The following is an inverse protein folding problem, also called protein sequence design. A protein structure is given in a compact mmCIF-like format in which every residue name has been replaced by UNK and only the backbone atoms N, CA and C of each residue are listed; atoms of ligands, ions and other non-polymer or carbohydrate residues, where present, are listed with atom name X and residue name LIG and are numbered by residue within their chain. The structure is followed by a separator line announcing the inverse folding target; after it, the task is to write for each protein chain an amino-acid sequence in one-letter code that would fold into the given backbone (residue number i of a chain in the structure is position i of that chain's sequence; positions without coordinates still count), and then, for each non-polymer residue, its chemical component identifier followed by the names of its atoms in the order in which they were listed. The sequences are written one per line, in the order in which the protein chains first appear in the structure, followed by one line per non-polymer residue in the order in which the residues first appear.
data_IF_816647746515
#
_entry.id   IF_816647746515
#
_cell.length_a   1.000
_cell.length_b   1.000
_cell.length_c   1.000
_cell.angle_alpha   90.00
_cell.angle_beta   90.00
_cell.angle_gamma   90.00
#
_symmetry.space_group_name_H-M   'P 1'
#
loop_
_entity.id
_entity.type
_entity.pdbx_description
1 polymer ?
#
# COMPACT_ATOMS: atom_id res chain seq x y z
N UNK A 1 -19.54 63.57 -30.11
CA UNK A 1 -20.05 62.11 -29.47
C UNK A 1 -18.94 61.75 -29.13
N UNK A 2 -18.80 61.66 -27.86
CA UNK A 2 -18.26 61.45 -26.18
C UNK A 2 -18.33 59.77 -26.50
N UNK A 3 -17.03 58.52 -26.55
CA UNK A 3 -16.65 57.68 -26.24
C UNK A 3 -16.69 57.47 -25.14
N UNK A 4 -17.41 56.30 -24.44
CA UNK A 4 -17.29 55.93 -23.01
C UNK A 4 -16.19 54.74 -23.24
N UNK A 5 -15.51 54.86 -22.55
CA UNK A 5 -14.45 53.83 -21.97
C UNK A 5 -14.53 52.52 -20.86
N UNK A 6 -15.48 51.09 -21.18
CA UNK A 6 -16.17 50.61 -19.90
C UNK A 6 -14.89 49.94 -19.81
N UNK A 7 -13.87 49.88 -18.83
CA UNK A 7 -12.82 49.47 -18.48
C UNK A 7 -13.47 47.92 -17.81
N UNK A 8 -13.72 46.82 -18.27
CA UNK A 8 -14.14 45.73 -18.00
C UNK A 8 -12.53 45.09 -17.10
N UNK A 9 -13.03 45.15 -15.59
CA UNK A 9 -11.85 44.42 -14.90
C UNK A 9 -11.78 43.24 -15.26
N UNK A 10 -11.18 42.04 -15.62
CA UNK A 10 -10.51 40.62 -15.51
C UNK A 10 -10.40 39.99 -14.75
N UNK A 11 -11.43 39.62 -13.27
CA UNK A 11 -11.10 38.80 -12.71
C UNK A 11 -10.95 37.46 -13.03
N UNK A 12 -9.50 37.38 -13.12
CA UNK A 12 -8.71 35.87 -13.26
C UNK A 12 -9.31 35.34 -11.80
N UNK A 13 -9.74 33.97 -12.68
CA UNK A 13 -10.17 33.02 -10.87
C UNK A 13 -8.40 32.73 -10.58
N UNK A 14 -7.85 33.38 -9.14
CA UNK A 14 -6.15 32.68 -9.13
C UNK A 14 -7.21 31.36 -8.84
N UNK A 15 -6.48 29.87 -9.85
CA UNK A 15 -6.58 28.59 -9.66
C UNK A 15 -5.91 28.70 -8.68
N UNK A 16 -6.31 28.00 -7.34
CA UNK A 16 -6.58 27.07 -6.14
C UNK A 16 -6.11 25.80 -6.15
N UNK A 17 -4.76 25.52 -7.00
CA UNK A 17 -4.36 24.37 -6.86
C UNK A 17 -3.79 24.04 -5.75
N UNK A 18 -5.27 23.19 -4.66
CA UNK A 18 -4.54 22.46 -3.87
C UNK A 18 -3.54 21.59 -3.95
N UNK A 19 -2.47 21.75 -3.73
CA UNK A 19 -1.67 20.68 -3.77
C UNK A 19 -1.62 19.85 -2.48
N UNK A 20 -2.39 19.01 -2.36
CA UNK A 20 -2.77 18.07 -0.98
C UNK A 20 -1.33 17.87 0.07
N UNK A 21 -1.61 18.57 0.85
CA UNK A 21 -0.21 18.76 1.67
C UNK A 21 0.22 17.36 2.09
N UNK A 22 0.70 16.88 2.17
CA UNK A 22 1.13 14.95 3.22
C UNK A 22 2.18 15.07 4.29
N UNK A 23 1.65 16.04 5.77
CA UNK A 23 2.20 16.11 6.69
C UNK A 23 2.77 14.45 7.34
N UNK A 24 4.42 14.40 7.33
CA UNK A 24 4.85 13.53 7.81
C UNK A 24 4.35 13.29 9.57
N UNK A 25 3.91 12.59 10.12
CA UNK A 25 3.88 12.44 11.73
C UNK A 25 4.90 11.37 12.25
N UNK A 26 6.09 11.97 13.25
CA UNK A 26 6.87 11.28 13.82
C UNK A 26 6.75 10.60 14.98
N UNK A 27 5.52 10.24 15.48
CA UNK A 27 5.06 10.08 16.44
C UNK A 27 3.82 8.71 15.83
N UNK A 28 4.25 7.05 16.35
CA UNK A 28 4.12 5.92 16.25
C UNK A 28 2.67 5.87 16.89
N UNK A 29 1.73 5.07 16.48
CA UNK A 29 0.30 5.06 16.59
C UNK A 29 -0.16 3.68 15.95
N UNK A 30 -1.75 2.73 16.96
CA UNK A 30 -2.08 2.41 16.19
C UNK A 30 -2.79 2.66 14.59
N UNK A 31 -3.56 1.95 13.74
CA UNK A 31 -4.01 2.59 12.33
C UNK A 31 -5.55 3.96 12.65
N UNK A 32 -5.85 2.41 13.92
CA UNK A 32 -7.22 3.91 14.50
C UNK A 32 -6.96 5.02 15.05
N UNK A 33 -6.12 4.57 15.94
CA UNK A 33 -5.27 6.12 16.49
C UNK A 33 -4.65 7.40 15.79
N UNK A 34 -4.06 6.74 14.35
CA UNK A 34 -3.38 7.39 13.45
C UNK A 34 -4.24 8.62 12.87
N UNK A 35 -5.57 7.71 12.24
CA UNK A 35 -6.78 8.03 11.66
C UNK A 35 -7.48 9.29 12.62
N UNK A 36 -7.20 8.91 13.77
CA UNK A 36 -8.71 9.97 14.86
C UNK A 36 -7.60 11.10 14.91
N UNK A 37 -5.80 10.72 14.77
CA UNK A 37 -5.23 12.27 15.16
C UNK A 37 -5.21 12.82 13.40
N UNK A 38 -5.27 12.11 12.43
CA UNK A 38 -5.16 12.98 11.63
C UNK A 38 -6.75 13.55 11.33
N UNK A 39 -7.63 12.81 11.44
CA UNK A 39 -9.37 14.19 11.22
C UNK A 39 -9.23 14.84 12.53
N UNK A 40 -8.26 14.71 13.68
CA UNK A 40 -8.50 15.73 14.77
C UNK A 40 -7.88 17.26 14.00
N UNK A 41 -6.73 16.58 13.61
CA UNK A 41 -5.86 17.72 13.08
C UNK A 41 -5.57 18.44 11.84
N UNK A 42 -5.60 17.55 11.02
CA UNK A 42 -5.68 17.25 9.59
C UNK A 42 -7.06 17.21 8.57
N UNK A 43 -7.23 16.54 7.23
CA UNK A 43 -8.23 15.99 6.95
C UNK A 43 -8.58 14.40 7.40
N UNK A 44 -7.31 13.85 6.96
CA UNK A 44 -7.54 12.17 7.13
C UNK A 44 -6.46 12.04 7.64
N UNK A 45 -5.71 10.51 7.23
CA UNK A 45 -4.42 9.74 6.77
C UNK A 45 -4.80 10.16 4.64
N UNK A 46 -3.77 9.94 4.67
CA UNK A 46 -3.49 9.81 3.18
C UNK A 46 -3.59 9.39 2.35
N UNK A 47 -4.83 9.58 1.04
CA UNK A 47 -4.92 9.18 0.30
C UNK A 47 -3.78 8.96 -1.33
N UNK A 48 -3.76 7.75 -1.89
CA UNK A 48 -3.27 7.69 -2.75
C UNK A 48 -4.31 7.48 -4.34
N UNK A 49 -4.20 8.51 -5.21
CA UNK A 49 -5.22 8.15 -6.30
C UNK A 49 -4.09 7.94 -7.77
N UNK A 50 -3.03 8.26 -7.91
CA UNK A 50 -2.50 8.43 -8.67
C UNK A 50 -0.53 7.97 -8.52
N UNK A 51 -0.01 7.24 -9.41
CA UNK A 51 1.11 7.60 -9.13
C UNK A 51 2.30 8.48 -9.18
N UNK A 52 1.44 9.55 -9.34
CA UNK A 52 2.43 10.80 -8.78
C UNK A 52 1.86 11.20 -7.65
N UNK A 53 1.28 10.94 -6.69
CA UNK A 53 0.77 10.70 -5.44
C UNK A 53 1.30 10.01 -4.35
N UNK A 54 1.38 8.71 -5.13
CA UNK A 54 2.63 7.94 -4.05
C UNK A 54 4.31 8.18 -4.48
N UNK A 55 4.42 8.82 -5.52
CA UNK A 55 5.91 9.38 -5.82
C UNK A 55 6.11 10.52 -4.95
N UNK A 56 5.24 11.26 -4.81
CA UNK A 56 5.29 12.29 -3.64
C UNK A 56 5.29 12.03 -2.36
N UNK A 57 4.43 10.77 -2.11
CA UNK A 57 4.69 10.66 -0.59
C UNK A 57 6.26 9.39 -0.53
N UNK A 58 6.14 9.53 -1.17
CA UNK A 58 7.99 8.56 -0.95
C UNK A 58 8.99 9.24 -0.89
N UNK A 59 8.93 10.50 -1.68
CA UNK A 59 9.89 12.05 -1.22
C UNK A 59 10.22 12.40 0.01
N UNK A 60 8.88 12.50 0.94
CA UNK A 60 8.59 12.43 2.22
C UNK A 60 9.08 11.72 3.13
N UNK A 61 8.93 10.10 2.66
CA UNK A 61 8.69 9.39 3.85
C UNK A 61 10.64 9.38 3.69
N UNK A 62 11.22 8.95 2.44
CA UNK A 62 12.58 9.04 2.30
C UNK A 62 13.85 10.19 2.86
N UNK A 63 13.07 11.32 2.53
CA UNK A 63 13.56 13.01 3.76
C UNK A 63 13.67 12.18 4.93
N UNK A 64 13.17 11.40 5.80
CA UNK A 64 12.69 11.25 7.27
C UNK A 64 13.27 10.17 7.85
N UNK A 65 14.29 9.29 7.00
CA UNK A 65 14.75 8.25 7.23
C UNK A 65 13.77 7.60 8.02
N UNK A 66 12.43 7.07 7.83
CA UNK A 66 11.45 6.48 8.71
C UNK A 66 11.30 4.95 7.65
N UNK A 67 11.22 4.02 8.58
CA UNK A 67 10.16 2.38 8.69
C UNK A 67 9.03 2.65 8.10
N UNK A 68 8.19 1.55 7.94
CA UNK A 68 6.79 1.51 8.01
C UNK A 68 6.05 2.59 8.10
N UNK A 69 4.93 2.89 7.36
CA UNK A 69 4.29 4.26 7.56
C UNK A 69 3.09 3.66 7.10
N UNK A 70 1.67 4.17 7.62
CA UNK A 70 0.68 3.74 7.87
C UNK A 70 -0.11 5.17 6.28
N UNK A 71 -0.79 5.00 5.61
CA UNK A 71 -1.75 5.63 4.73
C UNK A 71 -3.25 5.30 4.93
N UNK A 72 -4.22 5.86 4.17
CA UNK A 72 -5.40 5.63 4.57
C UNK A 72 -6.43 4.67 4.21
N UNK A 73 -5.28 3.43 3.31
CA UNK A 73 -5.89 2.09 2.77
C UNK A 73 -5.86 1.17 4.38
N UNK A 74 -7.58 0.71 4.21
CA UNK A 74 -7.92 -0.14 4.81
C UNK A 74 -8.46 -1.45 4.40
N UNK A 75 -8.72 -2.63 5.39
CA UNK A 75 -9.89 -3.67 4.76
C UNK A 75 -11.16 -3.85 5.46
N UNK A 76 -12.08 -3.19 4.56
CA UNK A 76 -13.58 -3.00 4.94
C UNK A 76 -14.25 -4.37 5.23
N UNK A 77 -13.79 -5.25 4.60
CA UNK A 77 -14.89 -7.13 4.23
C UNK A 77 -15.40 -6.68 3.37
N UNK A 78 -15.94 -5.88 2.51
CA UNK A 78 -17.09 -5.67 1.62
C UNK A 78 -16.17 -5.63 0.16
N UNK A 79 -15.99 -6.72 -0.82
CA UNK A 79 -15.64 -7.14 -1.98
C UNK A 79 -16.33 -6.10 -3.05
N UNK A 80 -15.26 -5.61 -3.74
CA UNK A 80 -15.90 -4.62 -4.95
C UNK A 80 -15.19 -4.53 -6.13
N UNK A 81 -15.72 -4.69 -6.99
CA UNK A 81 -15.05 -4.47 -8.45
C UNK A 81 -14.58 -2.92 -8.82
N UNK A 82 -13.33 -3.22 -9.32
CA UNK A 82 -12.88 -1.92 -9.41
C UNK A 82 -11.82 -1.90 -11.11
N UNK A 83 -12.09 -1.00 -11.75
CA UNK A 83 -10.52 -1.15 -13.09
C UNK A 83 -9.23 -0.30 -12.62
N UNK A 84 -8.45 -0.83 -12.82
CA UNK A 84 -6.65 -0.04 -12.67
C UNK A 84 -6.89 1.35 -12.68
N UNK A 85 -7.04 1.64 -14.21
CA UNK A 85 -7.46 3.02 -14.36
C UNK A 85 -7.87 3.83 -13.58
N UNK A 86 -7.72 4.81 -13.05
CA UNK A 86 -8.75 5.96 -12.21
C UNK A 86 -9.65 6.46 -12.78
N UNK A 87 -10.74 6.40 -12.24
CA UNK A 87 -12.18 6.81 -12.89
C UNK A 87 -13.48 6.34 -12.09
N UNK A 88 -13.93 7.59 -11.65
CA UNK A 88 -15.05 7.39 -11.09
C UNK A 88 -15.72 6.09 -10.14
N UNK A 89 -14.75 4.99 -10.00
CA UNK A 89 -15.64 3.55 -9.42
C UNK A 89 -16.59 3.14 -10.20
N UNK A 90 -17.27 3.39 -11.23
CA UNK A 90 -18.87 2.79 -11.19
C UNK A 90 -18.29 2.24 -12.63
N UNK A 91 -19.05 1.16 -12.93
CA UNK A 91 -18.86 -0.23 -13.14
C UNK A 91 -20.70 0.03 -14.93
N UNK A 92 -20.43 1.68 -15.21
CA UNK A 92 -22.01 1.90 -15.99
C UNK A 92 -21.58 1.19 -17.09
N UNK A 93 -20.94 0.53 -17.72
CA UNK A 93 -20.46 -0.70 -18.72
C UNK A 93 -20.14 -1.75 -18.29
N UNK A 94 -20.95 -2.66 -18.26
CA UNK A 94 -20.39 -4.26 -18.19
C UNK A 94 -20.91 -4.84 -18.85
N UNK A 95 -19.74 -6.19 -19.34
CA UNK A 95 -20.16 -7.25 -20.49
C UNK A 95 -19.71 -8.51 -20.19
N UNK A 96 -20.43 -8.61 -18.63
CA UNK A 96 -20.12 -10.13 -17.95
C UNK A 96 -20.48 -11.71 -18.80
N UNK A 97 -20.29 -12.25 -18.79
CA UNK A 97 -20.26 -13.46 -19.28
C UNK A 97 -21.64 -13.77 -18.44
N UNK A 98 -22.56 -14.80 -19.21
CA UNK A 98 -23.60 -15.25 -18.15
C UNK A 98 -23.26 -16.14 -17.35
N UNK A 99 -23.82 -15.84 -15.72
CA UNK A 99 -23.16 -16.41 -14.88
C UNK A 99 -22.18 -16.05 -13.82
N UNK A 100 -21.63 -14.43 -14.54
CA UNK A 100 -20.47 -14.03 -13.69
C UNK A 100 -21.16 -12.54 -13.64
N UNK A 101 -20.72 -11.40 -12.67
CA UNK A 101 -19.38 -12.12 -11.54
C UNK A 101 -20.27 -13.55 -10.96
N UNK A 102 -19.49 -13.99 -10.12
CA UNK A 102 -19.89 -14.84 -8.79
C UNK A 102 -20.43 -14.33 -7.89
N UNK A 103 -21.95 -14.03 -7.54
CA UNK A 103 -22.27 -13.57 -6.50
C UNK A 103 -22.08 -14.16 -5.41
N UNK A 104 -21.78 -13.33 -4.35
CA UNK A 104 -21.43 -13.62 -2.83
C UNK A 104 -19.82 -14.74 -2.61
N UNK A 105 -19.41 -14.17 -3.41
CA UNK A 105 -17.81 -14.65 -3.16
C UNK A 105 -17.10 -13.69 -2.23
N UNK A 106 -16.22 -13.88 -1.12
CA UNK A 106 -15.96 -13.33 -0.34
C UNK A 106 -14.49 -13.74 -0.43
N UNK A 107 -14.02 -13.52 -1.66
CA UNK A 107 -12.78 -13.49 -2.25
C UNK A 107 -11.90 -12.75 -3.73
N UNK A 108 -10.79 -12.40 -3.48
CA UNK A 108 -10.32 -11.78 -4.59
C UNK A 108 -10.46 -11.96 -5.63
N UNK A 109 -10.86 -11.47 -6.44
CA UNK A 109 -11.32 -12.01 -7.59
C UNK A 109 -10.26 -10.88 -9.01
N UNK A 110 -10.02 -11.82 -10.23
CA UNK A 110 -9.34 -10.97 -11.15
C UNK A 110 -10.14 -11.35 -12.78
N UNK A 111 -10.51 -9.62 -13.53
CA UNK A 111 -11.62 -10.28 -15.05
C UNK A 111 -10.58 -10.64 -15.93
N UNK A 112 -10.82 -11.95 -16.18
CA UNK A 112 -10.65 -12.25 -17.97
C UNK A 112 -11.58 -11.72 -18.60
N UNK A 113 -10.99 -11.42 -20.18
CA UNK A 113 -11.92 -11.36 -21.25
C UNK A 113 -11.99 -12.74 -22.25
N UNK A 114 -13.09 -13.75 -22.85
CA UNK A 114 -12.96 -14.64 -23.76
C UNK A 114 -12.69 -13.88 -25.16
N UNK A 115 -12.51 -15.02 -26.07
CA UNK A 115 -12.96 -14.38 -27.16
C UNK A 115 -14.32 -13.85 -27.96
N UNK A 116 -15.23 -13.70 -27.17
CA UNK A 116 -16.68 -13.51 -27.54
C UNK A 116 -16.37 -11.72 -27.46
N UNK A 117 -15.44 -11.45 -26.42
CA UNK A 117 -15.33 -9.92 -25.58
C UNK A 117 -16.29 -10.08 -23.97
N UNK A 118 -16.38 -11.27 -24.16
CA UNK A 118 -17.51 -11.64 -22.46
C UNK A 118 -16.14 -11.66 -21.31
N UNK A 119 -16.90 -10.77 -19.91
CA UNK A 119 -15.73 -11.03 -19.08
C UNK A 119 -16.05 -12.13 -18.24
N UNK A 120 -14.85 -12.99 -17.38
CA UNK A 120 -15.73 -14.04 -16.84
C UNK A 120 -14.31 -13.70 -15.40
N UNK A 121 -15.10 -13.62 -13.99
CA UNK A 121 -14.24 -14.02 -12.96
C UNK A 121 -13.54 -15.04 -12.88
N UNK A 122 -11.84 -15.10 -12.72
CA UNK A 122 -11.23 -16.04 -12.09
C UNK A 122 -10.04 -15.60 -11.48
N UNK A 123 -9.22 -16.52 -10.82
CA UNK A 123 -8.26 -16.89 -9.52
C UNK A 123 -7.10 -15.75 -10.05
N UNK A 124 -6.83 -14.76 -9.55
CA UNK A 124 -5.64 -13.71 -9.71
C UNK A 124 -4.19 -14.15 -9.92
N UNK A 125 -4.30 -15.45 -9.31
CA UNK A 125 -3.17 -16.34 -9.58
C UNK A 125 -2.87 -17.15 -10.82
N UNK A 126 -4.03 -17.13 -11.73
CA UNK A 126 -4.02 -17.66 -12.92
C UNK A 126 -3.14 -17.33 -13.64
N UNK A 127 -2.26 -18.16 -14.65
CA UNK A 127 -1.29 -17.24 -15.68
C UNK A 127 -2.14 -17.06 -16.77
N UNK A 128 -2.32 -16.38 -17.52
CA UNK A 128 -2.76 -15.92 -18.48
C UNK A 128 -2.31 -14.67 -19.65
N UNK A 129 -2.41 -14.80 -20.93
CA UNK A 129 -1.64 -13.37 -21.75
C UNK A 129 -2.66 -12.18 -21.60
N UNK A 130 -2.57 -10.99 -21.49
CA UNK A 130 -2.66 -10.20 -21.17
C UNK A 130 -2.99 -9.28 -22.34
N UNK A 131 -3.43 -7.99 -22.34
CA UNK A 131 -3.63 -6.69 -22.77
C UNK A 131 -3.15 -5.47 -21.85
N UNK A 132 -2.71 -4.57 -22.43
CA UNK A 132 -2.21 -3.25 -21.82
C UNK A 132 -2.73 -2.61 -22.72
N UNK A 133 -3.10 -1.34 -22.07
CA UNK A 133 -3.55 0.32 -22.58
C UNK A 133 -2.62 0.90 -22.49
N UNK A 134 -2.07 2.15 -23.52
CA UNK A 134 -1.39 2.92 -23.41
C UNK A 134 -2.21 4.31 -23.71
N UNK A 135 -2.66 5.43 -22.72
CA UNK A 135 -3.47 5.88 -22.65
C UNK A 135 -2.86 7.12 -23.64
N UNK A 136 -1.40 7.09 -23.59
CA UNK A 136 -1.24 8.42 -24.82
C UNK A 136 -0.95 8.37 -25.92
N UNK A 137 -0.96 6.90 -26.54
CA UNK A 137 -1.21 6.40 -27.67
C UNK A 137 -2.89 5.84 -28.35
N UNK A 138 -3.64 5.74 -27.18
CA UNK A 138 -4.90 5.30 -26.89
C UNK A 138 -4.68 3.72 -27.87
N UNK A 139 -4.17 3.49 -27.40
CA UNK A 139 -3.51 1.96 -28.43
C UNK A 139 -3.92 0.25 -27.16
N UNK A 140 -4.32 -0.47 -27.91
CA UNK A 140 -4.26 -1.56 -26.74
C UNK A 140 -3.64 -2.96 -27.01
N UNK A 141 -2.71 -3.46 -26.55
CA UNK A 141 -1.24 -3.92 -26.63
C UNK A 141 -1.27 -5.38 -26.33
N UNK A 142 -1.78 -6.45 -27.20
CA UNK A 142 -1.76 -7.80 -26.48
C UNK A 142 0.51 -8.19 -26.30
N UNK A 143 -0.05 -8.79 -24.65
CA UNK A 143 1.08 -9.30 -24.97
C UNK A 143 0.97 -10.59 -25.03
N UNK A 144 1.59 -11.16 -25.54
CA UNK A 144 1.48 -13.02 -25.31
C UNK A 144 2.07 -13.58 -24.45
N UNK A 145 2.56 -13.24 -23.69
CA UNK A 145 3.37 -14.02 -22.39
C UNK A 145 2.23 -14.31 -21.51
N UNK A 146 2.60 -15.37 -20.66
CA UNK A 146 1.48 -15.83 -19.16
C UNK A 146 2.06 -15.39 -18.24
N UNK A 147 1.03 -14.65 -17.39
CA UNK A 147 1.46 -14.17 -15.77
C UNK A 147 0.38 -13.93 -15.19
N UNK A 148 0.69 -13.85 -13.75
CA UNK A 148 -0.72 -13.62 -12.56
C UNK A 148 -0.79 -12.42 -12.83
N UNK A 149 -2.38 -11.62 -12.38
CA UNK A 149 -2.88 -11.12 -12.54
C UNK A 149 -1.81 -9.54 -12.30
N UNK A 150 -1.63 -9.67 -11.05
CA UNK A 150 -0.46 -8.74 -10.46
C UNK A 150 0.68 -8.56 -11.31
N UNK A 151 1.17 -9.41 -12.02
CA UNK A 151 2.24 -9.48 -12.32
C UNK A 151 2.42 -9.04 -14.21
N UNK A 152 0.84 -9.07 -14.15
CA UNK A 152 0.49 -8.90 -15.90
C UNK A 152 0.58 -7.06 -15.48
N UNK A 153 -0.19 -7.00 -14.71
CA UNK A 153 -0.59 -5.09 -14.44
C UNK A 153 0.89 -4.50 -13.97
N UNK A 154 2.06 -4.92 -13.47
CA UNK A 154 2.96 -4.75 -13.08
C UNK A 154 3.99 -4.35 -14.46
N UNK A 155 3.92 -5.55 -15.19
CA UNK A 155 4.34 -5.36 -16.94
C UNK A 155 4.12 -4.23 -17.73
N UNK A 156 2.42 -4.06 -17.61
CA UNK A 156 1.69 -3.11 -18.47
C UNK A 156 2.52 -1.43 -18.14
N UNK A 157 2.26 -1.36 -16.61
CA UNK A 157 2.88 -0.09 -15.71
C UNK A 157 4.30 -0.06 -15.88
N UNK A 158 5.13 -0.85 -16.44
CA UNK A 158 6.53 -0.85 -16.56
C UNK A 158 7.10 -0.25 -18.09
N UNK A 159 6.20 -0.99 -19.13
CA UNK A 159 6.28 -0.64 -20.18
C UNK A 159 4.97 0.22 -20.89
N UNK A 160 4.08 0.02 -20.77
CA UNK A 160 3.07 1.05 -21.43
C UNK A 160 2.30 1.74 -19.77
N UNK A 161 1.14 2.17 -20.22
CA UNK A 161 0.27 2.76 -19.46
C UNK A 161 -0.37 1.40 -18.06
N UNK A 162 -1.31 0.68 -18.53
CA UNK A 162 -2.27 -0.19 -17.27
C UNK A 162 -1.99 -1.54 -18.27
N UNK A 163 -2.80 -2.35 -17.47
CA UNK A 163 -3.86 -3.45 -17.53
C UNK A 163 -4.50 -2.06 -18.72
N UNK A 164 -5.92 -3.11 -19.54
CA UNK A 164 -6.65 -2.54 -20.33
C UNK A 164 -7.98 -2.44 -19.58
N UNK A 165 -8.39 -1.56 -19.99
CA UNK A 165 -9.71 -0.60 -19.23
C UNK A 165 -10.77 -0.76 -20.53
N UNK A 166 -12.01 -1.66 -20.48
CA UNK A 166 -13.19 -1.44 -20.98
C UNK A 166 -14.49 -0.61 -20.23
N UNK A 167 -14.05 0.54 -20.34
CA UNK A 167 -15.22 1.38 -20.31
C UNK A 167 -16.60 1.73 -20.87
N UNK A 168 -16.48 1.22 -22.31
CA UNK A 168 -17.76 1.37 -22.56
C UNK A 168 -17.49 0.34 -23.75
N UNK A 169 -18.24 -0.40 -24.46
CA UNK A 169 -18.85 -1.04 -25.53
C UNK A 169 -17.19 -0.73 -26.44
N UNK A 170 -17.35 -0.12 -27.00
CA UNK A 170 -16.42 0.38 -28.07
C UNK A 170 -14.97 -0.10 -27.75
N UNK A 171 -14.87 0.55 -26.29
CA UNK A 171 -13.06 0.11 -26.21
C UNK A 171 -13.44 -1.72 -25.55
N UNK A 172 -14.13 -2.37 -25.01
CA UNK A 172 -14.66 -3.70 -24.71
C UNK A 172 -14.57 -4.59 -26.16
N UNK A 173 -14.89 -3.28 -27.36
CA UNK A 173 -14.68 -4.11 -29.09
C UNK A 173 -13.05 -4.25 -29.24
N UNK A 174 -12.36 -3.18 -28.85
CA UNK A 174 -10.95 -2.99 -29.40
C UNK A 174 -10.38 -3.80 -28.59
N UNK A 175 -10.49 -3.84 -27.33
CA UNK A 175 -9.62 -4.79 -26.24
C UNK A 175 -9.65 -6.07 -27.18
N UNK A 176 -10.93 -6.98 -27.39
CA UNK A 176 -11.40 -7.79 -28.05
C UNK A 176 -10.26 -8.05 -29.09
N UNK A 177 -10.58 -7.57 -30.12
CA UNK A 177 -9.88 -7.11 -31.39
C UNK A 177 -8.09 -7.08 -31.05
N UNK A 178 -7.50 -7.15 -30.06
CA UNK A 178 -6.26 -7.13 -29.69
C UNK A 178 -6.11 -8.39 -28.97
N UNK A 179 -7.26 -9.18 -28.35
CA UNK A 179 -6.87 -9.83 -27.62
C UNK A 179 -7.23 -11.61 -28.97
N UNK A 180 -7.63 -10.76 -30.23
CA UNK A 180 -7.99 -12.35 -31.15
C UNK A 180 -8.80 -13.47 -30.63
N UNK A 181 -8.61 -14.71 -30.75
CA UNK A 181 -8.73 -16.16 -29.79
C UNK A 181 -8.30 -16.05 -28.34
N UNK A 182 -7.77 -15.27 -27.99
CA UNK A 182 -6.88 -15.70 -26.85
C UNK A 182 -7.99 -15.21 -25.62
N UNK A 183 -8.01 -16.05 -24.12
CA UNK A 183 -8.49 -15.64 -23.08
C UNK A 183 -7.71 -15.04 -22.74
N UNK A 184 -7.66 -13.28 -22.32
CA UNK A 184 -6.71 -12.85 -21.44
C UNK A 184 -7.07 -11.62 -20.21
N UNK A 185 -6.14 -11.20 -19.51
CA UNK A 185 -6.35 -10.15 -18.39
C UNK A 185 -7.23 -8.95 -19.48
N UNK A 186 -7.42 -8.61 -18.47
CA UNK A 186 -8.10 -7.18 -18.30
C UNK A 186 -8.04 -6.72 -17.08
N UNK A 187 -8.06 -5.26 -16.85
CA UNK A 187 -7.61 -4.37 -15.98
C UNK A 187 -8.56 -4.56 -14.42
N UNK A 188 -9.67 -5.13 -15.35
CA UNK A 188 -10.73 -5.59 -13.85
C UNK A 188 -10.46 -6.39 -12.65
N UNK A 189 -10.68 -6.04 -11.19
CA UNK A 189 -10.35 -6.49 -10.08
C UNK A 189 -11.47 -6.52 -9.30
N UNK A 190 -11.75 -7.50 -8.11
CA UNK A 190 -12.08 -7.35 -6.66
C UNK A 190 -11.31 -7.36 -6.01
N UNK A 191 -11.40 -6.64 -5.14
CA UNK A 191 -10.66 -6.79 -3.74
C UNK A 191 -11.77 -5.95 -2.53
N UNK A 192 -11.13 -5.99 -0.94
CA UNK A 192 -11.96 -5.68 0.21
C UNK A 192 -11.78 -4.19 0.67
N UNK A 193 -10.53 -3.87 0.07
CA UNK A 193 -9.31 -2.78 0.42
C UNK A 193 -10.17 -1.20 0.03
N UNK A 194 -10.12 -0.17 0.84
CA UNK A 194 -11.01 0.92 0.89
C UNK A 194 -10.09 1.77 1.32
N UNK A 195 -9.99 3.20 0.94
CA UNK A 195 -9.51 3.62 1.05
C UNK A 195 -10.88 4.79 2.70
N UNK A 196 -10.17 5.79 3.61
CA UNK A 196 -10.27 6.00 4.70
C UNK A 196 -11.01 7.43 4.79
N UNK A 197 -10.91 8.33 3.19
CA UNK A 197 -11.38 8.89 3.04
C UNK A 197 -12.87 9.17 2.36
N UNK A 198 -12.93 7.52 1.71
CA UNK A 198 -14.13 7.33 1.29
C UNK A 198 -14.07 7.45 -0.44
N UNK A 199 -12.67 7.65 -0.81
CA UNK A 199 -12.32 7.72 -1.73
C UNK A 199 -12.68 6.65 -2.53
N UNK A 200 -13.15 6.62 -3.96
CA UNK A 200 -13.13 5.57 -4.97
C UNK A 200 -12.00 4.87 -5.44
N UNK A 201 -10.77 5.63 -4.89
CA UNK A 201 -9.93 4.88 -5.68
C UNK A 201 -9.50 3.49 -5.91
N UNK A 202 -9.07 3.62 -7.32
CA UNK A 202 -8.42 1.88 -7.31
C UNK A 202 -7.15 2.11 -7.44
N UNK A 203 -6.35 3.14 -7.18
CA UNK A 203 -4.77 2.51 -6.58
C UNK A 203 -4.19 1.68 -5.87
N UNK A 204 -3.41 0.78 -6.43
CA UNK A 204 -2.51 -0.36 -5.31
C UNK A 204 -1.57 -0.38 -6.04
N UNK A 205 -0.46 -0.38 -4.59
CA UNK A 205 0.54 -0.57 -5.11
C UNK A 205 1.74 -1.83 -3.73
N UNK A 206 1.09 -2.76 -3.85
CA UNK A 206 0.93 -3.66 -3.30
C UNK A 206 2.40 -4.48 -3.12
N UNK A 207 3.31 -4.78 -2.39
CA UNK A 207 4.76 -6.01 -2.98
C UNK A 207 4.06 -7.00 -3.28
N UNK A 208 5.39 -7.50 -3.78
CA UNK A 208 5.46 -8.95 -4.58
C UNK A 208 4.77 -10.06 -3.47
N UNK A 209 3.43 -11.06 -3.47
CA UNK A 209 3.22 -11.93 -2.59
C UNK A 209 2.14 -10.76 -1.57
N UNK A 210 2.01 -9.39 -1.61
CA UNK A 210 0.65 -8.65 -0.83
C UNK A 210 -0.40 -8.12 -1.56
N UNK A 211 -1.20 -8.10 -0.71
CA UNK A 211 -1.68 -8.33 0.46
C UNK A 211 -1.78 -9.53 0.26
N UNK A 212 -0.92 -10.25 1.71
CA UNK A 212 -1.51 -12.11 2.19
C UNK A 212 -2.54 -11.97 2.67
N UNK A 213 -3.60 -11.19 3.16
CA UNK A 213 -4.60 -11.84 3.27
C UNK A 213 -4.97 -11.94 4.72
N UNK A 214 -3.86 -12.35 5.67
CA UNK A 214 -3.85 -13.21 7.06
C UNK A 214 -4.55 -12.14 7.47
N UNK A 215 -5.40 -13.23 8.34
CA UNK A 215 -6.52 -13.00 9.88
C UNK A 215 -6.26 -11.78 10.19
N UNK A 216 -6.93 -10.85 10.36
CA UNK A 216 -6.74 -9.49 11.23
C UNK A 216 -5.22 -8.62 11.19
N UNK A 217 -4.66 -8.51 10.10
CA UNK A 217 -3.95 -7.69 9.02
C UNK A 217 -4.95 -7.42 7.90
N UNK A 218 -5.66 -6.27 8.56
CA UNK A 218 -6.50 -5.26 7.65
C UNK A 218 -6.06 -4.01 7.52
N UNK A 219 -4.79 -4.11 7.70
CA UNK A 219 -4.31 -2.18 7.67
C UNK A 219 -2.64 -2.05 6.77
N UNK A 220 -2.88 -1.49 5.51
CA UNK A 220 -1.43 -0.61 4.99
C UNK A 220 -0.58 -0.27 5.47
N UNK A 221 0.86 -0.52 5.54
CA UNK A 221 1.73 0.28 5.55
C UNK A 221 2.41 0.16 4.26
N UNK A 222 3.17 1.51 4.13
CA UNK A 222 4.28 1.83 2.90
C UNK A 222 5.63 1.36 3.73
N UNK A 223 6.61 0.58 2.99
CA UNK A 223 7.67 0.39 3.15
C UNK A 223 8.91 1.21 2.66
N UNK A 224 9.59 1.46 3.74
CA UNK A 224 10.88 2.07 3.43
C UNK A 224 12.23 1.08 2.58
N UNK A 225 11.98 0.24 1.57
CA UNK A 225 12.81 -0.33 1.04
C UNK A 225 12.73 -0.73 -0.25
N UNK A 226 13.16 -0.62 -1.18
CA UNK A 226 13.36 0.58 -2.39
C UNK A 226 12.27 1.42 -2.77
N UNK A 227 10.92 0.49 -2.78
CA UNK A 227 10.27 0.52 -3.83
C UNK A 227 9.14 1.12 -3.67
N UNK A 228 8.46 1.28 -2.05
CA UNK A 228 7.42 2.34 -1.55
C UNK A 228 6.24 1.50 -1.80
N UNK A 229 6.48 0.12 -2.04
CA UNK A 229 5.39 -1.03 -1.93
C UNK A 229 4.80 -1.56 -0.45
N UNK A 230 3.64 -1.67 -0.72
CA UNK A 230 3.19 -2.32 0.55
C UNK A 230 2.45 -3.32 1.28
N UNK A 231 2.60 -3.42 2.31
CA UNK A 231 1.94 -4.63 2.89
C UNK A 231 1.59 -4.61 3.72
N UNK A 232 0.04 -5.79 3.83
CA UNK A 232 -0.90 -5.44 5.31
C UNK A 232 -0.33 -6.33 6.09
N UNK A 233 -0.73 -5.23 7.19
CA UNK A 233 -0.71 -5.52 8.64
C UNK A 233 -1.36 -5.52 9.32
N UNK A 234 -1.53 -5.69 10.69
CA UNK A 234 -2.42 -5.45 11.65
C UNK A 234 -2.69 -4.11 12.20
N UNK A 235 -3.96 -3.69 12.05
CA UNK A 235 -3.97 -2.28 12.33
C UNK A 235 -3.39 -1.95 14.05
N UNK A 236 -3.46 -3.02 15.12
CA UNK A 236 -2.92 -2.89 15.93
C UNK A 236 -1.75 -2.61 15.95
N UNK A 237 -0.78 -2.68 15.48
CA UNK A 237 0.75 -2.54 15.30
C UNK A 237 1.22 -1.05 14.80
N UNK A 238 1.68 -0.45 15.99
CA UNK A 238 2.29 1.62 16.04
C UNK A 238 2.96 1.72 15.26
N UNK A 239 2.28 2.12 14.14
CA UNK A 239 3.36 2.84 13.04
C UNK A 239 3.35 4.44 12.97
N UNK A 240 4.27 4.89 12.19
CA UNK A 240 4.65 5.85 11.76
C UNK A 240 3.49 6.44 10.56
N UNK A 241 3.06 7.93 10.14
CA UNK A 241 1.98 7.61 9.19
C UNK A 241 2.15 9.23 8.76
N UNK A 242 1.53 9.60 7.69
CA UNK A 242 1.35 10.81 6.64
C UNK A 242 -0.26 10.83 6.94
N UNK A 243 -0.74 12.02 7.12
CA UNK A 243 -2.08 12.69 6.98
C UNK A 243 -2.12 13.53 5.83
N UNK A 244 -3.27 13.87 5.43
CA UNK A 244 -3.69 14.52 4.41
C UNK A 244 -4.09 16.17 4.37
N UNK A 245 -4.17 17.08 3.97
CA UNK A 245 -4.95 18.31 3.96
C UNK A 245 -3.49 19.25 5.00
N UNK A 246 -3.62 20.44 4.84
CA UNK A 246 -3.67 21.56 6.05
C UNK A 246 -3.98 21.52 7.11
N UNK A 247 -3.19 21.97 8.05
CA UNK A 247 -3.86 22.00 9.74
C UNK A 247 -4.68 22.83 9.87
N UNK A 248 -5.81 22.32 11.08
CA UNK A 248 -7.23 22.54 10.77
C UNK A 248 -6.65 23.88 11.93
N UNK A 249 -7.02 24.99 11.51
CA UNK A 249 -6.67 26.10 12.11
C UNK A 249 -6.94 26.15 13.60
N UNK A 250 -6.53 26.18 14.67
CA UNK A 250 -6.71 26.11 15.89
C UNK A 250 -5.76 25.13 16.57
N UNK A 251 -5.56 24.18 16.09
CA UNK A 251 -4.08 23.16 16.68
C UNK A 251 -3.06 23.31 16.22
N UNK A 252 -2.55 24.22 17.14
CA UNK A 252 -1.00 24.40 17.15
C UNK A 252 -0.31 22.68 17.62
N UNK A 253 0.31 22.50 16.77
CA UNK A 253 1.24 21.43 17.21
C UNK A 253 2.19 21.89 18.18
N UNK A 254 2.24 21.51 19.65
CA UNK A 254 2.97 21.32 20.80
C UNK A 254 4.29 20.99 20.22
N UNK A 255 5.07 21.69 19.37
CA UNK A 255 6.38 21.11 18.81
C UNK A 255 7.27 21.79 20.31
N UNK A 256 7.89 20.33 20.41
CA UNK A 256 8.71 20.80 21.82
C UNK A 256 10.47 21.55 20.95
N UNK A 257 10.12 22.30 20.90
CA UNK A 257 11.44 23.27 21.37
C UNK A 257 11.70 23.66 22.20
N UNK A 258 12.81 23.22 23.50
CA UNK A 258 13.79 23.67 24.05
C UNK A 258 15.24 23.72 23.61
N UNK A 259 15.93 25.18 23.65
CA UNK A 259 16.87 25.37 23.22
C UNK A 259 17.87 24.61 23.64
N UNK A 260 19.38 24.32 23.46
CA UNK A 260 20.09 23.79 24.29
C UNK A 260 21.04 24.80 25.35
N UNK A 261 20.77 24.35 26.54
CA UNK A 261 21.41 25.35 27.25
C UNK A 261 22.75 25.59 26.90
N UNK A 262 23.22 27.24 27.28
CA UNK A 262 24.64 27.27 26.79
C UNK A 262 25.84 27.06 27.88
N UNK A 263 26.65 26.53 27.25
CA UNK A 263 28.04 26.01 28.46
C UNK A 263 29.04 27.10 29.52
N UNK A 264 28.37 27.02 30.98
CA UNK A 264 28.89 27.60 31.86
C UNK A 264 30.71 27.58 31.89
N UNK A 265 31.40 29.35 31.08
CA UNK A 265 32.96 29.05 31.45
C UNK A 265 33.20 28.24 32.84
N UNK A 266 34.57 27.76 32.68
CA UNK A 266 35.44 27.51 33.70
C UNK A 266 35.60 28.64 34.52
N UNK A 267 36.26 29.55 35.66
CA UNK A 267 36.83 29.74 35.84
C UNK A 267 37.71 29.52 37.54
N UNK A 268 39.12 29.45 37.14
CA UNK A 268 40.34 28.49 37.88
C UNK A 268 40.97 29.09 39.24
N UNK A 269 40.79 27.95 40.30
CA UNK A 269 41.67 28.12 41.39
C UNK A 269 42.61 28.94 42.12
N UNK A 270 42.69 28.53 43.25
CA UNK A 270 43.49 27.78 43.47
C UNK A 270 43.45 27.55 45.60
N UNK A 271 43.45 26.62 46.27
CA UNK A 271 45.07 26.36 47.00
C UNK A 271 45.09 25.08 47.77
N UNK A 272 45.34 23.85 47.94
CA UNK A 272 46.48 23.63 48.94
C UNK A 272 46.84 22.05 49.21
N UNK A 273 47.86 21.90 48.74
CA UNK A 273 48.31 20.47 48.99
C UNK A 273 48.01 19.74 50.80
N UNK A 274 47.98 17.86 50.98
CA UNK A 274 48.46 18.20 51.97
C UNK A 274 48.85 16.32 51.38
N UNK A 275 49.44 15.09 51.10
CA UNK A 275 49.44 14.10 51.00
C UNK A 275 49.93 13.21 52.18
N UNK A 276 49.03 12.03 51.88
CA UNK A 276 49.56 10.80 53.24
C UNK A 276 49.63 9.03 52.36
N UNK A 277 50.20 8.48 52.79
CA UNK A 277 50.75 7.16 51.57
C UNK A 277 50.26 5.82 51.94
N UNK A 278 50.30 5.46 50.82
CA UNK A 278 50.50 3.60 50.49
C UNK A 278 50.18 2.62 51.71
N UNK A 279 49.32 1.78 50.89
CA UNK A 279 49.63 0.48 51.16
C UNK A 279 49.29 -0.54 50.17
N UNK A 280 50.49 -1.32 49.40
CA UNK A 280 50.80 -2.52 48.73
C UNK A 280 49.87 -3.58 49.17
N UNK A 281 49.39 -4.90 48.13
CA UNK A 281 49.71 -5.58 47.34
C UNK A 281 48.80 -6.33 46.78
N UNK A 282 49.05 -7.80 46.52
CA UNK A 282 48.43 -8.37 44.98
C UNK A 282 47.84 -9.13 45.67
N UNK A 283 46.69 -10.05 45.06
CA UNK A 283 47.17 -11.56 43.70
C UNK A 283 46.47 -12.00 42.83
N UNK A 284 46.81 -12.66 41.55
CA UNK A 284 46.38 -13.13 40.63
C UNK A 284 45.68 -14.77 41.28
N UNK A 285 45.09 -15.46 40.28
CA UNK A 285 45.14 -16.42 39.50
C UNK A 285 43.75 -16.97 39.35
N UNK A 286 43.77 -17.50 37.51
CA UNK A 286 43.13 -17.78 36.33
C UNK A 286 42.59 -19.24 36.71
N UNK A 287 42.07 -19.83 35.69
CA UNK A 287 40.74 -20.38 35.35
C UNK A 287 40.10 -21.69 35.60
N UNK A 288 38.89 -22.33 35.77
CA UNK A 288 38.60 -23.72 35.18
C UNK A 288 37.19 -23.83 33.63
N UNK A 289 38.02 -24.32 32.97
CA UNK A 289 37.04 -24.87 31.86
C UNK A 289 36.98 -26.53 32.63
N UNK A 290 35.22 -27.15 31.68
CA UNK A 290 34.81 -28.68 31.57
C UNK A 290 33.57 -28.22 31.04
N UNK A 291 33.71 -28.42 29.56
CA UNK A 291 33.51 -30.00 28.92
C UNK A 291 32.20 -30.60 29.61
N UNK A 292 31.09 -30.85 28.78
CA UNK A 292 30.92 -32.48 27.92
C UNK A 292 29.28 -32.31 27.75
N UNK A 293 29.52 -32.81 26.24
CA UNK A 293 27.88 -33.52 25.77
C UNK A 293 28.08 -34.71 26.36
N UNK A 294 27.07 -35.25 25.83
CA UNK A 294 25.79 -35.16 24.58
C UNK A 294 24.51 -36.49 24.88
N UNK A 295 23.25 -36.69 24.43
CA UNK A 295 22.71 -37.33 23.66
C UNK A 295 21.45 -37.52 23.48
N UNK A 296 21.11 -37.87 22.31
CA UNK A 296 19.76 -38.36 21.58
C UNK A 296 19.04 -39.37 21.89
N UNK A 297 17.87 -39.02 21.40
CA UNK A 297 17.16 -40.20 21.52
C UNK A 297 15.28 -40.19 20.81
N UNK A 298 14.87 -40.72 19.67
CA UNK A 298 14.02 -40.63 19.31
C UNK A 298 13.51 -42.27 19.91
N UNK A 299 11.96 -42.40 19.92
CA UNK A 299 11.79 -43.23 19.03
C UNK A 299 10.39 -43.80 18.61
N UNK A 300 10.47 -44.06 16.89
CA UNK A 300 9.46 -44.82 16.40
C UNK A 300 7.97 -44.77 16.79
N UNK A 301 7.06 -44.82 15.58
CA UNK A 301 5.48 -44.90 15.26
C UNK A 301 5.22 -46.22 15.79
N UNK A 302 3.24 -46.11 15.69
CA UNK A 302 2.82 -47.36 15.78
C UNK A 302 1.58 -47.07 14.94
N UNK A 303 1.38 -47.93 13.85
CA UNK A 303 0.44 -47.60 13.07
C UNK A 303 -0.73 -48.51 13.19
N UNK A 304 -1.96 -48.53 13.41
CA UNK A 304 -3.47 -48.88 12.70
C UNK A 304 -4.47 -48.39 12.08
N UNK A 305 -4.70 -49.11 11.15
CA UNK A 305 -5.94 -49.37 9.82
C UNK A 305 -6.25 -50.57 10.15
N UNK A 306 -7.56 -51.26 9.91
CA UNK A 306 -8.36 -50.76 8.88
C UNK A 306 -9.98 -50.89 9.09
N UNK A 307 -11.10 -50.56 9.02
CA UNK A 307 -12.21 -51.24 7.42
C UNK A 307 -13.14 -50.13 6.86
N UNK A 308 -13.20 -49.90 5.76
CA UNK A 308 -14.21 -50.29 4.86
C UNK A 308 -15.51 -50.53 5.06
N UNK A 309 -16.43 -50.04 4.50
CA UNK A 309 -17.88 -50.39 3.71
C UNK A 309 -18.28 -49.40 3.17
N UNK A 310 -19.08 -49.81 1.86
CA UNK A 310 -19.81 -49.30 0.88
C UNK A 310 -20.95 -50.07 0.93
N UNK A 311 -21.93 -49.23 0.72
CA UNK A 311 -22.98 -49.83 -0.62
C UNK A 311 -24.14 -49.53 -1.24
N UNK A 312 -23.48 -49.21 -2.63
CA UNK A 312 -24.80 -49.15 -3.84
C UNK A 312 -26.03 -48.31 -3.86
N UNK A 313 -26.35 -47.51 -4.93
CA UNK A 313 -27.00 -47.67 -5.82
C UNK A 313 -28.46 -48.37 -5.64
N UNK A 314 -29.60 -46.86 -5.56
CA UNK A 314 -31.13 -47.13 -6.33
C UNK A 314 -30.81 -45.92 -7.57
#
# INVERSE_FOLDING_TARGET
MHHLLFISGLLLPVLVVSSQQYPYISKKMSWMEAQKFCRETFSDLATVNTKEDMSGLLRIILAAVTQNVYIGLYRSGVFTWHWTLPGNGYLEFQNWKAGQPKVGSEQDGCAGMDQNGEWFEDSCSTQRTFVCTDVNSGTYILVPISKSWRDAQEHCRGFYTELASAMNSSENQKIKVAAGSQQVWIGLFKDSWVWSDSSGSSFRFWNTNQPSNIKGQDCMVVTTNPTGRWNDVSCANANFFICQGDLKTGLALQSSTSPPSTPTQIQTSPTSSTPTQIQTSPTSSTPTQNQTSPTSSTPTQIQTSPTSSTPTRT
#
